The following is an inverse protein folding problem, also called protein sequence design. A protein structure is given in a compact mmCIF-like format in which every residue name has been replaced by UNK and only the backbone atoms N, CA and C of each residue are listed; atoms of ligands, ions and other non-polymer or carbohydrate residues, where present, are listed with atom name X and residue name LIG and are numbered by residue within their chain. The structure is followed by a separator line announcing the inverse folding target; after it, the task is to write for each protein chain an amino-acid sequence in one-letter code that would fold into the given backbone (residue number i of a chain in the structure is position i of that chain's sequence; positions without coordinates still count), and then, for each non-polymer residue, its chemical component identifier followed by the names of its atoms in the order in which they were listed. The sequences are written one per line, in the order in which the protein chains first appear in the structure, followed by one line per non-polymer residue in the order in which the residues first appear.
data_IF_232282090491
#
_entry.id   IF_232282090491
#
_cell.length_a   1.000
_cell.length_b   1.000
_cell.length_c   1.000
_cell.angle_alpha   90.00
_cell.angle_beta   90.00
_cell.angle_gamma   90.00
#
_symmetry.space_group_name_H-M   'P 1'
#
loop_
_entity.id
_entity.type
_entity.pdbx_description
1 polymer ?
#
# COMPACT_ATOMS: atom_id res chain seq x y z
N UNK A 1 8.21 -35.98 -19.51
CA UNK A 1 9.07 -37.11 -18.86
C UNK A 1 7.74 -37.25 -17.85
N UNK A 2 6.89 -38.20 -17.92
CA UNK A 2 5.95 -38.17 -16.82
C UNK A 2 6.06 -38.66 -15.58
N UNK A 3 6.40 -37.91 -14.48
CA UNK A 3 6.99 -38.75 -12.91
C UNK A 3 5.31 -38.78 -11.89
N UNK A 4 5.02 -40.23 -11.62
CA UNK A 4 3.86 -40.66 -11.09
C UNK A 4 3.33 -40.03 -10.03
N UNK A 5 2.44 -39.62 -9.27
CA UNK A 5 1.67 -40.11 -8.17
C UNK A 5 2.04 -41.28 -7.76
N UNK A 6 2.69 -41.58 -5.97
CA UNK A 6 2.00 -41.77 -4.73
C UNK A 6 3.18 -41.70 -3.90
N UNK A 7 2.71 -41.16 -2.67
CA UNK A 7 2.66 -41.57 -1.16
C UNK A 7 3.87 -40.96 -0.65
N UNK A 8 3.64 -39.74 0.33
CA UNK A 8 3.88 -40.19 1.68
C UNK A 8 2.92 -38.94 2.75
N UNK A 9 2.32 -39.42 3.37
CA UNK A 9 1.50 -39.13 4.27
C UNK A 9 2.69 -38.55 5.54
N UNK A 10 2.92 -37.28 5.80
CA UNK A 10 3.49 -36.86 7.18
C UNK A 10 3.04 -35.84 7.72
N UNK A 11 2.10 -35.68 7.84
CA UNK A 11 1.09 -34.48 8.56
C UNK A 11 2.09 -34.14 10.19
N UNK A 12 3.43 -33.50 10.01
CA UNK A 12 3.77 -32.32 11.34
C UNK A 12 2.63 -30.98 11.02
N UNK A 13 1.76 -30.94 11.71
CA UNK A 13 0.54 -29.89 11.91
C UNK A 13 1.24 -28.45 12.67
N UNK A 14 2.07 -27.87 11.69
CA UNK A 14 2.19 -26.54 12.17
C UNK A 14 0.96 -25.73 12.21
N UNK A 15 0.37 -25.97 13.52
CA UNK A 15 -0.50 -24.89 13.78
C UNK A 15 -0.87 -23.40 13.74
N UNK A 16 -1.40 -23.02 12.53
CA UNK A 16 -1.01 -21.53 12.32
C UNK A 16 -2.40 -20.88 13.67
N UNK A 17 -1.33 -20.86 15.10
CA UNK A 17 -2.28 -19.93 16.15
C UNK A 17 -2.92 -18.49 15.21
N UNK A 18 -4.58 -18.43 15.48
CA UNK A 18 -5.28 -17.66 14.94
C UNK A 18 -4.30 -16.14 15.81
N UNK A 19 -3.80 -15.11 15.19
CA UNK A 19 -3.26 -14.15 16.08
C UNK A 19 -4.12 -13.74 17.30
N UNK A 20 -3.78 -14.06 18.27
CA UNK A 20 -4.11 -13.74 19.81
C UNK A 20 -3.67 -12.03 19.68
N UNK A 21 -4.50 -11.03 19.64
CA UNK A 21 -3.98 -9.52 19.99
C UNK A 21 -2.51 -9.85 20.78
N UNK A 22 -1.31 -10.03 20.03
CA UNK A 22 -0.13 -9.76 20.44
C UNK A 22 -0.26 -7.77 21.05
N UNK A 23 -0.25 -7.22 21.94
CA UNK A 23 -0.08 -6.33 22.70
C UNK A 23 1.68 -6.29 22.41
N UNK A 24 2.36 -5.41 21.89
CA UNK A 24 3.07 -5.29 20.94
C UNK A 24 4.11 -4.95 22.49
N UNK A 25 5.25 -5.01 22.46
CA UNK A 25 6.51 -4.79 23.35
C UNK A 25 6.18 -2.97 23.70
N UNK A 26 5.81 -2.91 25.21
CA UNK A 26 5.33 -1.28 25.45
C UNK A 26 6.38 -0.69 26.40
N UNK A 27 7.01 0.01 25.70
CA UNK A 27 8.21 0.45 27.08
C UNK A 27 7.78 1.08 27.76
N UNK A 28 8.49 1.47 29.00
CA UNK A 28 8.11 2.05 30.46
C UNK A 28 7.08 3.34 30.26
N UNK A 29 7.50 4.19 29.16
CA UNK A 29 7.07 5.42 28.49
C UNK A 29 5.83 4.79 27.69
N UNK A 30 4.93 4.21 27.73
CA UNK A 30 3.73 3.69 26.77
C UNK A 30 4.25 3.56 25.16
N UNK A 31 5.28 3.41 24.62
CA UNK A 31 5.63 3.60 23.24
C UNK A 31 5.63 2.10 22.63
N UNK A 32 4.76 1.63 21.73
CA UNK A 32 5.12 0.42 21.16
C UNK A 32 6.39 0.62 20.09
N UNK A 33 7.24 -0.50 20.53
CA UNK A 33 8.18 -0.37 19.80
C UNK A 33 8.21 -1.30 18.28
N UNK A 34 8.62 -0.50 17.36
CA UNK A 34 8.38 -0.71 15.82
C UNK A 34 10.21 -0.92 15.35
N UNK A 35 10.70 -1.93 15.21
CA UNK A 35 11.88 -1.90 15.21
C UNK A 35 12.11 -2.90 13.67
N UNK A 36 12.93 -1.79 12.73
CA UNK A 36 13.46 -2.29 11.75
C UNK A 36 14.71 -3.07 11.66
N UNK A 37 14.71 -4.34 11.06
CA UNK A 37 15.75 -5.16 11.24
C UNK A 37 15.64 -6.47 10.02
N UNK A 38 17.08 -6.85 10.23
CA UNK A 38 17.46 -7.88 9.01
C UNK A 38 16.35 -9.59 10.11
N UNK A 39 16.53 -10.68 9.09
CA UNK A 39 15.78 -11.82 9.19
C UNK A 39 15.71 -12.58 7.81
N UNK A 40 15.83 -13.80 8.23
CA UNK A 40 16.03 -14.83 7.53
C UNK A 40 14.51 -15.30 7.76
N UNK A 41 14.12 -15.67 6.27
CA UNK A 41 12.82 -16.31 5.72
C UNK A 41 13.04 -17.66 4.61
N UNK A 42 12.30 -18.36 5.04
CA UNK A 42 12.21 -19.36 3.83
C UNK A 42 11.00 -19.08 2.86
N UNK A 43 11.23 -18.69 1.86
CA UNK A 43 10.32 -17.83 0.91
C UNK A 43 10.14 -19.04 -0.33
N UNK A 44 10.71 -20.21 -0.16
CA UNK A 44 10.83 -20.83 -1.46
C UNK A 44 10.21 -22.45 -0.92
N UNK A 45 9.18 -23.02 -0.98
CA UNK A 45 8.81 -24.21 -0.11
C UNK A 45 9.81 -25.38 -0.71
N UNK A 46 9.74 -26.74 0.13
CA UNK A 46 10.61 -27.48 -0.43
C UNK A 46 12.37 -27.24 -0.55
N UNK A 47 12.94 -26.27 0.07
CA UNK A 47 14.37 -25.68 -0.16
C UNK A 47 14.76 -25.54 0.78
N UNK A 48 16.07 -26.00 1.27
CA UNK A 48 16.92 -25.16 2.49
C UNK A 48 17.46 -23.93 2.23
N UNK A 49 16.89 -23.46 1.12
CA UNK A 49 17.36 -21.99 0.94
C UNK A 49 16.82 -20.99 1.67
N UNK A 50 17.80 -20.35 2.66
CA UNK A 50 17.29 -19.85 3.31
C UNK A 50 17.53 -17.90 2.73
N UNK A 51 16.59 -16.84 2.18
CA UNK A 51 16.24 -15.91 2.26
C UNK A 51 16.80 -14.44 3.00
N UNK A 52 17.91 -13.68 3.16
CA UNK A 52 17.69 -12.59 3.97
C UNK A 52 16.51 -11.45 3.20
N UNK A 53 15.92 -11.12 4.81
CA UNK A 53 15.07 -9.66 3.75
C UNK A 53 15.04 -9.32 5.21
N UNK A 54 14.55 -8.09 5.21
CA UNK A 54 14.16 -7.04 6.27
C UNK A 54 12.59 -7.17 6.43
N UNK A 55 12.27 -6.48 7.89
CA UNK A 55 10.90 -6.23 8.06
C UNK A 55 11.63 -4.94 9.38
N UNK A 56 9.71 -4.29 9.60
CA UNK A 56 9.53 -3.94 10.62
C UNK A 56 8.62 -5.00 11.42
N UNK A 57 9.28 -5.00 12.90
CA UNK A 57 8.55 -5.94 13.61
C UNK A 57 8.11 -5.11 15.37
N UNK A 58 7.05 -6.02 15.62
CA UNK A 58 6.63 -5.90 17.16
C UNK A 58 6.81 -7.16 17.19
N UNK A 59 7.39 -7.29 18.59
CA UNK A 59 7.89 -8.55 19.48
C UNK A 59 7.81 -9.35 18.65
N UNK A 60 9.21 -8.95 17.37
CA UNK A 60 9.65 -10.41 16.67
C UNK A 60 8.70 -11.27 15.52
N UNK A 61 7.24 -11.16 15.68
CA UNK A 61 6.68 -11.85 14.60
C UNK A 61 5.63 -10.95 13.80
N UNK A 62 5.14 -9.76 13.91
CA UNK A 62 3.93 -9.34 13.40
C UNK A 62 4.18 -8.34 12.61
N UNK A 63 3.95 -7.71 11.36
CA UNK A 63 4.50 -6.56 10.62
C UNK A 63 2.77 -5.54 10.74
N UNK A 64 1.80 -5.80 11.90
CA UNK A 64 0.64 -5.11 11.96
C UNK A 64 0.55 -4.61 13.51
N UNK A 65 0.78 -3.11 13.16
CA UNK A 65 0.83 -1.85 14.42
C UNK A 65 -1.22 -1.89 14.51
N UNK A 66 -2.00 -2.29 15.55
CA UNK A 66 -3.02 -1.33 16.06
C UNK A 66 -2.87 -0.01 16.53
N UNK A 67 -4.36 0.53 16.00
CA UNK A 67 -4.79 1.71 17.08
C UNK A 67 -6.34 1.87 16.61
N UNK A 68 -6.54 2.59 17.93
CA UNK A 68 -8.32 3.39 17.98
C UNK A 68 -8.22 4.31 17.44
N UNK A 69 -9.06 4.64 16.56
CA UNK A 69 -9.47 6.17 16.10
C UNK A 69 -9.50 6.98 16.91
N UNK A 70 -8.89 7.80 16.85
CA UNK A 70 -9.26 9.21 17.87
C UNK A 70 -8.53 9.10 19.51
N UNK A 71 -7.80 7.77 19.47
CA UNK A 71 -7.39 7.85 20.22
C UNK A 71 -5.56 8.11 20.16
N UNK A 72 -4.93 8.57 21.12
CA UNK A 72 -3.21 8.56 20.77
C UNK A 72 -2.69 7.47 20.42
N UNK A 73 -1.89 7.46 19.31
CA UNK A 73 -0.86 6.13 19.00
C UNK A 73 0.57 6.89 19.38
N UNK A 74 1.37 5.90 20.02
CA UNK A 74 2.40 6.15 20.82
C UNK A 74 3.44 5.09 19.85
N UNK A 75 4.29 5.40 18.64
CA UNK A 75 5.46 4.68 18.27
C UNK A 75 7.08 5.11 18.37
N UNK A 76 7.59 4.08 18.65
CA UNK A 76 8.83 4.31 19.34
C UNK A 76 9.68 3.18 17.66
N UNK A 77 10.18 4.40 16.30
CA UNK A 77 10.47 3.36 15.68
C UNK A 77 12.47 3.17 15.52
N UNK A 78 12.77 2.32 15.64
CA UNK A 78 13.65 2.07 15.75
C UNK A 78 15.17 1.40 14.57
N UNK A 79 15.69 1.86 14.26
CA UNK A 79 16.84 1.34 12.73
C UNK A 79 17.86 0.19 12.95
N UNK A 80 17.62 -1.03 13.21
CA UNK A 80 18.98 -1.89 13.19
C UNK A 80 19.38 -2.09 11.63
N UNK A 81 19.19 -1.82 11.12
CA UNK A 81 19.74 -1.60 9.23
C UNK A 81 20.56 -1.07 9.39
N UNK A 82 21.91 -0.96 8.89
CA UNK A 82 23.03 -0.23 8.10
C UNK A 82 22.55 0.64 7.23
N UNK A 83 21.44 1.47 6.84
CA UNK A 83 21.18 2.40 5.79
C UNK A 83 19.89 3.45 6.76
N UNK A 84 20.13 4.93 6.29
CA UNK A 84 19.02 5.38 6.98
C UNK A 84 17.75 5.00 6.37
N UNK A 85 16.88 4.85 6.54
CA UNK A 85 14.77 4.72 6.34
C UNK A 85 14.12 5.72 6.34
N UNK A 86 13.55 6.90 5.22
CA UNK A 86 12.54 7.84 5.46
C UNK A 86 11.26 7.37 5.50
N UNK A 87 10.97 6.82 6.68
CA UNK A 87 9.62 5.89 7.61
C UNK A 87 9.27 7.00 7.05
N UNK A 88 7.68 6.50 6.19
CA UNK A 88 6.34 7.40 6.25
C UNK A 88 5.21 6.19 6.78
N UNK A 89 4.03 7.10 6.99
CA UNK A 89 2.74 6.49 7.60
C UNK A 89 1.76 6.93 5.98
N UNK A 90 1.37 5.71 4.84
CA UNK A 90 0.48 6.10 3.68
C UNK A 90 -0.61 5.74 4.13
N UNK A 91 -1.15 6.67 3.65
CA UNK A 91 -2.71 7.50 3.55
C UNK A 91 -2.74 7.77 4.89
N UNK A 92 -2.31 8.10 5.88
CA UNK A 92 -2.86 8.56 7.23
C UNK A 92 -2.78 9.83 7.26
N UNK A 93 -3.50 10.68 7.44
CA UNK A 93 -4.31 11.92 7.56
C UNK A 93 -3.60 12.88 9.17
N UNK A 94 -2.42 12.46 9.20
CA UNK A 94 -1.84 12.97 10.70
C UNK A 94 -1.50 14.33 10.56
N UNK A 95 -0.79 14.56 11.58
CA UNK A 95 0.26 16.60 11.21
C UNK A 95 1.64 15.83 10.33
N UNK A 96 1.74 17.14 9.36
CA UNK A 96 2.91 16.55 8.37
C UNK A 96 3.91 15.80 8.94
N UNK A 97 4.65 17.09 9.85
CA UNK A 97 6.17 16.67 10.64
C UNK A 97 5.92 15.74 10.74
N UNK A 98 4.92 14.70 11.37
CA UNK A 98 5.01 13.20 12.05
C UNK A 98 4.64 12.11 10.94
N UNK A 99 4.29 12.40 9.89
CA UNK A 99 4.34 11.65 8.34
C UNK A 99 5.05 11.31 7.93
N UNK A 100 6.73 11.96 7.76
CA UNK A 100 7.82 11.20 7.54
C UNK A 100 8.81 11.52 8.32
N UNK A 101 9.58 10.73 8.52
CA UNK A 101 10.44 10.43 9.74
C UNK A 101 11.85 9.91 9.14
N UNK A 102 12.86 10.73 9.41
CA UNK A 102 14.33 10.38 8.79
C UNK A 102 14.87 9.61 9.81
N UNK A 103 15.19 7.85 9.84
CA UNK A 103 15.46 6.84 11.30
C UNK A 103 16.63 6.64 10.93
N UNK A 104 17.80 7.19 11.48
CA UNK A 104 18.99 6.58 10.77
C UNK A 104 19.62 5.42 11.92
N UNK A 105 20.13 5.19 11.15
CA UNK A 105 20.93 3.49 11.88
C UNK A 105 21.39 3.83 13.92
N UNK A 106 20.52 2.61 14.49
CA UNK A 106 21.11 2.52 15.41
C UNK A 106 19.74 2.72 16.49
N UNK A 107 19.92 2.03 17.78
CA UNK A 107 19.16 2.52 18.98
C UNK A 107 18.81 4.17 19.63
N UNK A 108 19.92 4.44 19.45
CA UNK A 108 20.71 6.29 19.58
C UNK A 108 19.50 6.85 19.26
N UNK A 109 19.37 6.64 17.99
CA UNK A 109 18.98 7.52 16.82
C UNK A 109 17.46 6.93 16.53
N UNK A 110 16.45 6.31 17.57
CA UNK A 110 15.43 5.97 17.36
C UNK A 110 14.45 7.17 17.13
N UNK A 111 13.60 7.78 16.84
CA UNK A 111 12.39 8.74 16.34
C UNK A 111 11.02 7.55 16.70
N UNK A 112 10.89 9.29 17.77
CA UNK A 112 9.67 8.60 18.74
C UNK A 112 8.31 9.72 17.66
N UNK A 113 7.00 8.56 17.25
CA UNK A 113 5.63 9.31 16.96
C UNK A 113 4.90 9.55 17.52
N UNK A 114 4.53 10.41 17.48
CA UNK A 114 2.69 10.76 18.80
C UNK A 114 1.85 11.47 18.10
N UNK A 115 0.64 10.92 17.77
CA UNK A 115 -0.67 11.31 16.92
C UNK A 115 -1.66 10.94 17.18
N UNK A 116 -2.93 11.27 16.55
CA UNK A 116 -4.12 10.86 17.09
C UNK A 116 -4.69 10.80 15.65
N UNK A 117 -4.87 9.24 14.90
CA UNK A 117 -5.45 8.62 13.99
C UNK A 117 -6.63 9.14 14.19
N UNK A 118 -7.53 10.19 12.62
CA UNK A 118 -8.89 10.96 12.58
C UNK A 118 -9.78 9.40 12.42
N UNK A 119 -9.04 8.89 11.34
CA UNK A 119 -9.98 7.83 10.47
C UNK A 119 -9.93 6.50 10.82
N UNK A 120 -10.72 6.12 10.76
CA UNK A 120 -10.63 4.65 10.79
C UNK A 120 -10.40 3.81 9.52
N UNK A 121 -9.65 2.39 9.46
CA UNK A 121 -9.53 1.81 8.25
C UNK A 121 -8.39 1.39 8.14
N UNK A 122 -7.79 0.86 6.63
CA UNK A 122 -6.28 -0.05 6.98
C UNK A 122 -5.34 0.89 6.16
N UNK A 123 -4.26 1.01 6.73
CA UNK A 123 -3.48 1.90 6.28
C UNK A 123 -1.64 0.90 6.75
N UNK A 124 -0.95 1.73 5.80
CA UNK A 124 0.13 1.18 5.84
C UNK A 124 1.44 1.79 6.06
N UNK A 125 2.72 0.97 6.14
CA UNK A 125 3.80 1.77 6.61
C UNK A 125 5.29 1.48 5.72
N UNK A 126 6.20 2.32 5.49
CA UNK A 126 7.01 1.70 4.65
C UNK A 126 8.35 3.20 4.24
N UNK A 127 9.29 2.55 3.67
CA UNK A 127 10.06 3.79 3.13
C UNK A 127 9.87 4.41 2.21
N UNK A 128 10.07 5.82 2.05
CA UNK A 128 9.88 6.71 1.01
C UNK A 128 10.86 7.11 -0.15
N UNK A 129 11.93 6.91 0.76
CA UNK A 129 13.30 6.70 -0.65
C UNK A 129 13.92 5.74 -0.63
N UNK A 130 15.06 5.39 -1.89
CA UNK A 130 15.24 4.16 -1.75
C UNK A 130 14.02 3.17 -1.49
N UNK A 131 13.23 3.07 -2.36
CA UNK A 131 11.53 2.80 -2.12
C UNK A 131 11.98 1.25 -2.81
N UNK A 132 12.67 1.40 -3.86
CA UNK A 132 13.33 -0.10 -4.87
C UNK A 132 13.40 -0.98 -4.18
N UNK A 133 14.20 -0.70 -3.05
CA UNK A 133 14.90 -1.88 -2.49
C UNK A 133 14.71 -2.11 -1.27
N UNK A 134 14.27 -1.18 -0.29
CA UNK A 134 13.23 -1.07 0.86
C UNK A 134 12.47 -1.94 1.66
N UNK A 135 11.23 -1.85 0.01
CA UNK A 135 10.37 -2.07 -0.11
C UNK A 135 10.60 -3.59 -0.37
N UNK A 136 11.18 -4.27 -1.37
CA UNK A 136 11.18 -5.34 -2.24
C UNK A 136 12.23 -6.41 -1.35
N UNK A 137 12.95 -5.38 0.06
CA UNK A 137 13.74 -6.51 0.80
C UNK A 137 12.92 -6.84 2.09
N UNK A 138 11.49 -6.06 1.84
CA UNK A 138 10.35 -6.48 2.88
C UNK A 138 9.75 -5.65 4.05
N UNK A 139 10.58 -3.77 3.83
CA UNK A 139 10.11 -3.31 5.19
C UNK A 139 9.23 -2.22 4.45
N UNK A 140 7.77 -3.12 5.26
CA UNK A 140 6.78 -2.71 5.05
C UNK A 140 5.87 -2.92 6.64
N UNK A 141 4.63 -2.94 6.69
CA UNK A 141 3.54 -3.46 7.54
C UNK A 141 2.38 -2.38 7.29
N UNK A 142 1.18 -2.59 8.37
CA UNK A 142 0.44 -2.47 8.07
C UNK A 142 -0.02 -1.69 9.40
N UNK A 143 -0.85 -0.65 9.28
CA UNK A 143 -1.22 0.07 10.65
C UNK A 143 -2.68 -0.19 10.40
N UNK A 144 -3.67 -0.91 10.93
CA UNK A 144 -5.00 -1.12 11.39
C UNK A 144 -5.74 -0.07 12.03
N UNK A 145 -6.12 1.26 11.67
CA UNK A 145 -6.83 1.49 13.04
C UNK A 145 -8.35 1.40 13.16
N UNK A 146 -8.46 0.95 14.23
CA UNK A 146 -10.06 0.07 14.64
C UNK A 146 -10.76 1.39 14.66
N UNK A 147 -12.67 1.50 14.50
CA UNK A 147 -13.22 1.95 14.44
C UNK A 147 -13.69 2.50 16.11
N UNK A 148 -14.22 3.84 16.53
CA UNK A 148 -14.41 4.43 17.83
C UNK A 148 -15.53 3.26 18.56
N UNK A 149 -16.28 2.95 18.08
CA UNK A 149 -16.89 1.87 17.89
C UNK A 149 -16.96 0.43 17.46
N UNK A 150 -16.25 -0.80 18.47
CA UNK A 150 -16.20 -2.21 18.02
C UNK A 150 -17.32 -2.24 17.14
N UNK A 151 -17.16 -2.39 15.52
CA UNK A 151 -17.69 -3.71 14.81
C UNK A 151 -18.58 -4.86 15.26
N UNK A 152 -19.48 -5.35 15.89
CA UNK A 152 -19.32 -6.75 16.79
C UNK A 152 -19.28 -7.49 15.43
N UNK A 153 -19.19 -9.10 16.03
CA UNK A 153 -19.13 -9.97 14.98
C UNK A 153 -17.97 -9.90 14.04
N UNK A 154 -17.68 -9.02 13.79
CA UNK A 154 -16.39 -9.01 12.22
C UNK A 154 -14.82 -9.68 13.22
N UNK A 155 -14.56 -10.78 12.65
CA UNK A 155 -12.80 -11.18 12.69
C UNK A 155 -11.78 -10.43 11.80
N UNK A 156 -11.12 -9.71 12.01
CA UNK A 156 -10.21 -9.11 10.92
C UNK A 156 -9.19 -10.20 10.13
N UNK A 157 -9.10 -10.57 9.27
CA UNK A 157 -8.00 -10.88 8.92
C UNK A 157 -6.94 -10.15 7.84
N UNK A 158 -5.83 -10.08 8.46
CA UNK A 158 -5.18 -8.97 6.91
C UNK A 158 -4.52 -10.14 6.14
N UNK A 159 -4.08 -9.50 4.91
CA UNK A 159 -3.76 -10.12 3.76
C UNK A 159 -2.62 -9.18 3.36
N UNK A 160 -1.41 -9.73 3.27
CA UNK A 160 -0.17 -8.60 2.91
C UNK A 160 0.22 -9.12 1.99
N UNK A 161 -0.13 -8.62 0.36
CA UNK A 161 0.39 -9.41 -0.70
C UNK A 161 1.67 -8.86 -1.62
N UNK A 162 2.53 -9.40 -1.80
CA UNK A 162 4.10 -9.38 -2.04
C UNK A 162 4.11 -9.79 -3.28
N UNK A 163 5.16 -9.62 -4.25
CA UNK A 163 5.86 -10.56 -5.41
C UNK A 163 7.42 -10.09 -5.49
N UNK A 164 8.25 -11.13 -4.89
CA UNK A 164 9.63 -11.17 -4.83
C UNK A 164 10.43 -11.31 -5.75
N UNK A 165 11.30 -10.20 -6.47
CA UNK A 165 12.41 -10.61 -6.92
C UNK A 165 13.08 -11.75 -6.93
N UNK A 166 13.05 -12.93 -6.69
CA UNK A 166 14.33 -14.07 -6.71
C UNK A 166 15.38 -14.14 -7.93
N UNK A 167 16.46 -14.54 -7.81
CA UNK A 167 17.41 -15.26 -8.60
C UNK A 167 17.46 -16.41 -8.47
N UNK A 168 18.44 -16.85 -9.22
CA UNK A 168 18.38 -18.37 -9.43
C UNK A 168 18.86 -19.25 -8.34
N UNK A 169 19.21 -18.85 -7.69
CA UNK A 169 20.52 -19.09 -6.30
C UNK A 169 19.07 -19.50 -5.08
N UNK A 170 18.11 -18.65 -5.44
CA UNK A 170 16.95 -18.34 -4.67
C UNK A 170 16.90 -17.53 -3.24
N UNK A 171 17.46 -16.31 -3.69
CA UNK A 171 17.97 -14.99 -2.92
C UNK A 171 17.46 -13.94 -3.64
N UNK A 172 17.16 -12.70 -2.89
CA UNK A 172 16.23 -11.68 -3.53
C UNK A 172 17.08 -11.37 -4.92
N UNK A 173 17.08 -10.90 -5.66
CA UNK A 173 17.67 -10.54 -6.93
C UNK A 173 18.28 -9.17 -6.77
N UNK A 174 19.48 -8.91 -6.38
CA UNK A 174 20.05 -7.44 -6.16
C UNK A 174 20.04 -6.29 -7.23
N UNK A 175 19.31 -6.76 -8.76
CA UNK A 175 19.41 -5.38 -9.66
C UNK A 175 18.69 -4.42 -9.13
N UNK A 176 18.72 -3.90 -7.97
CA UNK A 176 18.20 -2.77 -7.20
C UNK A 176 18.89 -1.24 -8.05
N UNK A 177 17.71 -0.08 -8.44
CA UNK A 177 18.14 0.86 -9.13
C UNK A 177 18.57 0.44 -10.66
N UNK A 178 18.55 -0.26 -10.90
CA UNK A 178 18.16 -0.64 -12.91
C UNK A 178 17.43 -0.23 -13.44
N UNK A 179 18.43 0.60 -14.77
CA UNK A 179 17.54 2.02 -15.47
C UNK A 179 16.33 1.63 -15.99
N UNK A 180 16.52 0.21 -16.45
CA UNK A 180 15.33 -0.55 -17.14
C UNK A 180 14.59 -0.80 -16.36
N UNK A 181 14.18 -1.14 -15.06
CA UNK A 181 12.97 -1.17 -13.95
C UNK A 181 12.43 0.21 -14.05
N UNK A 182 13.74 0.75 -13.92
CA UNK A 182 13.31 2.76 -13.51
C UNK A 182 11.97 3.11 -14.47
N UNK A 183 13.04 3.31 -16.09
CA UNK A 183 12.11 3.87 -17.08
C UNK A 183 10.64 2.91 -17.65
N UNK A 184 10.82 1.74 -17.12
CA UNK A 184 9.87 1.08 -17.62
C UNK A 184 8.87 1.01 -16.77
N UNK A 185 8.89 -0.27 -16.36
CA UNK A 185 7.07 -1.14 -15.58
C UNK A 185 7.69 -1.12 -14.22
N UNK A 186 8.81 -0.61 -13.54
CA UNK A 186 9.35 -1.16 -12.46
C UNK A 186 9.91 -2.86 -12.37
N UNK A 187 10.14 -2.90 -11.09
CA UNK A 187 10.92 -4.15 -10.32
C UNK A 187 9.31 -4.84 -10.07
N UNK A 188 9.54 -5.82 -11.79
CA UNK A 188 8.29 -7.47 -11.08
C UNK A 188 9.24 -8.39 -10.09
N UNK A 189 8.26 -8.60 -9.33
CA UNK A 189 8.77 -10.20 -8.70
C UNK A 189 7.82 -11.24 -9.50
N UNK A 190 8.75 -12.19 -9.28
CA UNK A 190 8.57 -13.78 -9.89
C UNK A 190 7.67 -15.00 -8.45
N UNK A 191 7.94 -14.53 -7.70
CA UNK A 191 7.78 -15.46 -6.74
C UNK A 191 6.88 -14.64 -5.44
N UNK A 192 5.41 -15.12 -5.12
CA UNK A 192 4.03 -14.64 -4.61
C UNK A 192 4.27 -14.93 -3.33
N UNK A 193 3.76 -13.78 -2.38
CA UNK A 193 3.68 -14.47 -0.86
C UNK A 193 1.83 -14.05 -0.36
N UNK A 194 1.51 -14.38 0.60
CA UNK A 194 1.19 -13.61 1.31
C UNK A 194 1.45 -13.54 2.90
N UNK A 195 1.71 -12.68 3.12
CA UNK A 195 1.74 -12.73 4.68
C UNK A 195 3.27 -13.39 5.02
N UNK A 196 4.62 -12.94 3.87
CA UNK A 196 5.49 -13.44 3.99
C UNK A 196 5.66 -15.29 3.99
N UNK A 197 4.50 -15.91 3.24
CA UNK A 197 4.40 -17.24 2.94
C UNK A 197 3.88 -17.37 2.01
N UNK A 198 4.46 -18.84 0.96
CA UNK A 198 3.87 -18.86 -0.38
C UNK A 198 3.07 -20.21 -0.01
N UNK A 199 1.64 -19.53 -0.57
CA UNK A 199 0.11 -20.31 -0.50
C UNK A 199 0.20 -20.55 0.68
N UNK A 200 -0.15 -19.81 1.55
CA UNK A 200 -0.82 -20.34 3.15
C UNK A 200 -1.96 -20.50 2.86
N UNK A 201 -2.40 -21.38 4.04
CA UNK A 201 -3.73 -21.90 4.55
C UNK A 201 -4.14 -20.98 5.35
N UNK A 202 -4.79 -19.92 5.25
CA UNK A 202 -5.65 -19.16 6.49
C UNK A 202 -6.45 -19.09 7.30
N UNK A 203 -7.08 -19.80 8.36
CA UNK A 203 -8.16 -20.14 8.86
C UNK A 203 -9.08 -19.01 9.27
N UNK A 204 -10.30 -19.13 8.67
CA UNK A 204 -11.31 -18.43 9.31
C UNK A 204 -12.25 -18.90 10.41
N UNK A 205 -12.80 -18.06 11.27
CA UNK A 205 -14.09 -18.68 12.01
C UNK A 205 -15.56 -19.08 10.75
N UNK A 206 -15.65 -20.04 11.58
CA UNK A 206 -17.06 -20.82 10.59
C UNK A 206 -18.23 -19.64 11.01
N UNK A 207 -18.44 -19.38 12.38
CA UNK A 207 -19.35 -19.34 13.06
C UNK A 207 -19.22 -17.17 13.14
N UNK A 208 -18.74 -16.88 12.21
CA UNK A 208 -18.60 -14.87 12.09
C UNK A 208 -18.34 -14.45 11.09
N UNK A 209 -18.76 -13.55 10.39
CA UNK A 209 -18.36 -12.48 9.24
C UNK A 209 -17.11 -12.72 9.67
N UNK A 210 -16.10 -12.49 8.40
CA UNK A 210 -14.86 -12.39 8.07
C UNK A 210 -14.53 -10.96 7.68
N UNK A 211 -13.57 -9.79 8.05
CA UNK A 211 -13.49 -8.45 7.27
C UNK A 211 -12.02 -8.56 6.99
N UNK A 212 -11.70 -9.02 5.33
CA UNK A 212 -10.09 -9.16 5.15
C UNK A 212 -9.61 -8.09 4.78
N UNK A 213 -8.04 -7.50 5.49
CA UNK A 213 -7.39 -6.34 5.17
C UNK A 213 -6.50 -6.62 4.08
N UNK A 214 -6.57 -6.13 3.13
CA UNK A 214 -6.14 -6.69 1.84
C UNK A 214 -5.20 -5.12 1.79
N UNK A 215 -3.72 -5.42 1.68
CA UNK A 215 -2.28 -4.77 0.94
C UNK A 215 -1.95 -5.02 -0.32
N UNK A 216 -1.69 -4.52 -1.21
CA UNK A 216 -0.64 -5.46 -2.42
C UNK A 216 0.34 -4.28 -2.20
N UNK A 217 1.38 -4.85 -1.38
CA UNK A 217 2.98 -4.60 -1.18
C UNK A 217 4.04 -4.57 -2.02
N UNK A 218 3.86 -5.07 -3.30
CA UNK A 218 4.54 -5.25 -4.28
C UNK A 218 5.15 -3.83 -4.77
N UNK A 219 6.25 -3.63 -5.43
CA UNK A 219 7.16 -2.80 -5.61
C UNK A 219 6.44 -1.96 -6.83
N UNK A 220 5.75 -2.67 -7.71
CA UNK A 220 5.42 -1.87 -9.49
C UNK A 220 3.70 -2.65 -9.41
N UNK A 221 3.97 -3.95 -9.46
CA UNK A 221 2.96 -4.49 -9.90
C UNK A 221 1.44 -4.32 -9.33
N UNK A 222 0.95 -4.30 -10.77
CA UNK A 222 -0.73 -4.04 -10.67
C UNK A 222 -1.42 -5.34 -10.37
N UNK A 223 -1.96 -6.03 -9.20
CA UNK A 223 -2.55 -7.37 -9.43
C UNK A 223 -3.94 -7.22 -9.81
N UNK A 224 -4.61 -8.09 -10.15
CA UNK A 224 -6.20 -8.67 -10.24
C UNK A 224 -6.73 -9.32 -9.41
N UNK A 225 -7.04 -8.89 -8.50
CA UNK A 225 -7.32 -9.52 -7.03
C UNK A 225 -8.76 -10.50 -7.09
N UNK A 226 -9.01 -11.76 -7.40
CA UNK A 226 -9.88 -12.40 -7.45
C UNK A 226 -10.18 -13.33 -6.29
N UNK A 227 -11.46 -14.38 -6.28
CA UNK A 227 -11.85 -15.05 -5.26
C UNK A 227 -12.61 -16.12 -5.92
N UNK A 228 -11.92 -17.64 -5.47
CA UNK A 228 -12.71 -18.51 -6.43
C UNK A 228 -13.47 -19.10 -4.93
N UNK A 229 -14.77 -19.96 -4.77
CA UNK A 229 -15.71 -20.12 -3.75
C UNK A 229 -16.37 -19.29 -2.76
N UNK A 230 -16.13 -18.19 -3.21
CA UNK A 230 -16.52 -16.62 -2.41
C UNK A 230 -16.74 -15.47 -3.13
N UNK A 231 -18.08 -14.88 -2.78
CA UNK A 231 -17.88 -13.46 -3.16
C UNK A 231 -17.86 -12.58 -2.50
N UNK A 232 -16.89 -11.97 -2.03
CA UNK A 232 -17.07 -11.28 -0.46
C UNK A 232 -17.23 -9.34 -1.10
N UNK A 233 -17.79 -8.90 0.04
CA UNK A 233 -18.56 -7.28 -0.33
C UNK A 233 -17.41 -6.41 -0.08
N UNK A 234 -17.01 -5.68 -1.14
CA UNK A 234 -16.07 -4.50 -0.97
C UNK A 234 -16.55 -3.59 0.39
N UNK A 235 -15.70 -3.06 1.33
CA UNK A 235 -16.20 -2.23 2.18
C UNK A 235 -15.70 -0.97 2.64
N UNK A 236 -14.35 -1.32 2.03
CA UNK A 236 -13.61 0.46 2.13
C UNK A 236 -12.61 0.16 0.88
N UNK A 237 -11.83 1.40 0.14
CA UNK A 237 -10.63 1.72 -0.75
C UNK A 237 -9.71 2.95 0.43
N UNK A 238 -8.81 2.01 0.38
CA UNK A 238 -7.44 3.04 0.80
C UNK A 238 -8.15 3.73 2.20
N UNK A 239 -8.90 2.94 3.36
CA UNK A 239 -8.82 3.11 4.36
C UNK A 239 -10.86 3.87 4.37
N UNK A 240 -11.40 4.18 3.22
CA UNK A 240 -12.08 4.90 3.34
C UNK A 240 -13.22 3.97 2.90
N UNK A 241 -14.27 4.36 3.94
CA UNK A 241 -15.46 3.39 3.72
C UNK A 241 -16.63 3.59 2.42
N UNK A 242 -17.08 2.38 1.93
CA UNK A 242 -18.19 2.87 0.71
C UNK A 242 -19.49 1.97 1.06
N UNK A 243 -20.25 2.31 0.10
CA UNK A 243 -21.46 1.29 0.07
C UNK A 243 -21.15 -0.39 0.05
N UNK A 244 -21.28 -0.95 0.67
CA UNK A 244 -20.95 -2.57 0.13
C UNK A 244 -21.68 -3.17 -1.21
N UNK A 245 -20.43 -3.22 -1.63
CA UNK A 245 -20.93 -4.43 -3.48
C UNK A 245 -20.07 -5.12 -2.84
N UNK A 246 -20.37 -6.42 -3.72
CA UNK A 246 -20.23 -7.65 -4.23
C UNK A 246 -18.65 -7.17 -5.26
N UNK A 247 -17.74 -8.14 -5.17
CA UNK A 247 -16.53 -7.72 -6.10
C UNK A 247 -16.77 -8.33 -7.37
N UNK A 248 -17.66 -9.36 -7.50
CA UNK A 248 -17.77 -9.86 -9.06
C UNK A 248 -17.07 -10.81 -9.60
N UNK A 249 -17.22 -11.08 -10.66
CA UNK A 249 -16.63 -12.12 -11.76
C UNK A 249 -15.41 -11.51 -11.99
N UNK A 250 -15.63 -10.32 -12.24
CA UNK A 250 -14.26 -9.31 -12.94
C UNK A 250 -13.06 -9.20 -12.32
N UNK A 251 -13.11 -9.43 -10.53
CA UNK A 251 -12.36 -8.92 -9.67
C UNK A 251 -12.13 -7.80 -9.20
N UNK A 252 -11.01 -7.50 -8.80
CA UNK A 252 -11.12 -6.15 -8.43
C UNK A 252 -9.18 -5.59 -8.74
N UNK A 253 -8.68 -4.33 -9.61
CA UNK A 253 -7.76 -3.84 -9.78
C UNK A 253 -6.71 -3.51 -8.56
N UNK A 254 -6.01 -3.81 -8.09
CA UNK A 254 -5.18 -3.82 -6.84
C UNK A 254 -3.66 -2.87 -7.38
N UNK A 255 -3.48 -1.62 -7.03
CA UNK A 255 -2.59 -0.92 -7.21
C UNK A 255 -1.11 -1.38 -6.14
N UNK A 256 0.20 -0.91 -6.67
CA UNK A 256 1.31 -0.81 -5.73
C UNK A 256 0.84 -0.27 -4.44
N UNK A 257 0.65 -0.73 -3.19
CA UNK A 257 0.23 0.28 -2.33
C UNK A 257 -0.92 0.98 -1.57
N UNK A 258 -2.31 0.29 -2.69
CA UNK A 258 -3.79 0.25 -2.50
C UNK A 258 -3.83 -0.86 -1.54
N UNK A 259 -5.20 -0.38 -0.84
CA UNK A 259 -5.46 -1.32 0.47
C UNK A 259 -7.28 -1.29 -0.11
N UNK A 260 -7.35 -2.39 -0.27
CA UNK A 260 -9.58 -2.84 -0.08
C UNK A 260 -9.54 -3.56 1.02
N UNK A 261 -10.57 -3.26 1.36
CA UNK A 261 -11.21 -4.01 2.80
C UNK A 261 -12.26 -4.69 1.96
N UNK A 262 -12.73 -5.88 2.89
CA UNK A 262 -13.42 -7.30 2.26
C UNK A 262 -14.42 -7.71 3.44
N UNK A 263 -15.10 -7.79 2.96
CA UNK A 263 -16.15 -8.99 4.20
C UNK A 263 -17.10 -9.90 3.47
N UNK A 264 -16.11 -11.22 4.12
CA UNK A 264 -16.54 -12.61 4.12
C UNK A 264 -17.59 -12.87 4.71
N UNK A 265 -18.83 -13.06 4.25
CA UNK A 265 -20.35 -13.56 4.78
C UNK A 265 -19.68 -14.86 5.88
N UNK A 266 -20.76 -15.34 7.32
CA UNK A 266 -20.26 -16.72 7.95
C UNK A 266 -21.06 -17.97 7.06
N UNK A 267 -21.04 -19.01 7.18
CA UNK A 267 -21.65 -19.91 6.71
C UNK A 267 -21.32 -20.11 5.23
N UNK A 268 -20.07 -19.59 4.21
CA UNK A 268 -19.69 -19.72 3.21
C UNK A 268 -18.80 -21.10 3.33
N UNK A 269 -18.50 -21.78 2.33
CA UNK A 269 -17.10 -22.74 2.12
C UNK A 269 -16.16 -21.92 2.42
N UNK A 270 -14.58 -22.73 1.91
CA UNK A 270 -13.87 -22.55 2.04
C UNK A 270 -13.41 -21.84 0.43
N UNK A 271 -12.42 -20.54 0.54
CA UNK A 271 -12.35 -19.69 -0.85
C UNK A 271 -10.90 -19.70 -1.24
N UNK A 272 -10.23 -19.22 -1.86
CA UNK A 272 -9.10 -19.46 -2.59
C UNK A 272 -8.68 -17.69 -3.23
N UNK A 273 -8.06 -17.36 -2.63
CA UNK A 273 -7.87 -15.92 -3.01
C UNK A 273 -6.24 -16.22 -4.12
N UNK A 274 -6.93 -15.36 -5.19
CA UNK A 274 -6.03 -15.75 -6.68
C UNK A 274 -6.09 -13.95 -7.39
N UNK A 275 -4.69 -13.87 -8.44
CA UNK A 275 -4.50 -13.00 -9.00
C UNK A 275 -4.51 -13.27 -10.13
N UNK A 276 -4.72 -12.17 -11.07
CA UNK A 276 -5.15 -12.20 -12.70
C UNK A 276 -3.72 -11.54 -12.46
N UNK A 277 -2.75 -11.93 -13.26
CA UNK A 277 -1.47 -11.24 -14.16
C UNK A 277 -1.16 -11.76 -15.25
N UNK A 278 -1.73 -10.58 -16.22
CA UNK A 278 -1.20 -10.53 -17.70
C UNK A 278 -1.82 -11.79 -18.00
N UNK A 279 -2.67 -12.20 -17.75
CA UNK A 279 -4.06 -13.39 -18.17
C UNK A 279 -3.78 -14.62 -17.56
N UNK A 280 -3.08 -14.94 -16.89
CA UNK A 280 -2.77 -15.77 -16.03
C UNK A 280 -3.41 -15.43 -14.81
N UNK A 281 -4.32 -16.71 -14.23
CA UNK A 281 -4.25 -16.94 -12.74
C UNK A 281 -4.02 -17.51 -12.00
N UNK A 282 -3.26 -16.80 -10.85
CA UNK A 282 -2.06 -17.57 -10.35
C UNK A 282 -2.83 -17.14 -8.55
N UNK A 283 -3.20 -18.68 -7.77
CA UNK A 283 -3.09 -18.49 -7.19
C UNK A 283 -2.55 -18.59 -5.59
N UNK A 284 -3.10 -17.56 -4.59
CA UNK A 284 -1.95 -17.23 -3.53
C UNK A 284 -2.16 -17.54 -2.17
N UNK A 285 -3.11 -17.79 -1.95
CA UNK A 285 -3.87 -18.55 -0.62
C UNK A 285 -5.23 -19.10 -0.62
N UNK A 286 -5.05 -19.63 0.55
CA UNK A 286 -6.32 -20.40 0.61
C UNK A 286 -6.92 -20.22 1.84
N UNK A 287 -8.26 -19.69 1.81
CA UNK A 287 -9.04 -19.17 3.28
C UNK A 287 -10.08 -20.49 3.34
N UNK A 288 -9.28 -21.41 4.81
CA UNK A 288 -10.14 -22.34 5.49
C UNK A 288 -11.05 -21.85 6.33
N UNK A 289 -12.72 -22.58 6.23
CA UNK A 289 -13.41 -22.05 7.15
C UNK A 289 -13.25 -23.40 8.62
N UNK A 290 -12.90 -22.90 9.31
CA UNK A 290 -12.99 -24.03 10.37
C UNK A 290 -13.84 -23.71 11.46
N UNK A 291 -14.24 -24.86 12.60
CA UNK A 291 -15.34 -24.91 13.61
C UNK A 291 -17.24 -25.03 13.13
N UNK A 292 -17.77 -25.11 13.67
CA UNK A 292 -19.69 -25.18 13.35
C UNK A 292 -20.08 -24.10 12.97
N UNK A 293 -20.74 -24.24 12.03
CA UNK A 293 -21.61 -23.04 11.47
C UNK A 293 -22.01 -22.08 12.43
N UNK A 294 -22.29 -20.97 12.53
CA UNK A 294 -22.84 -19.62 13.68
C UNK A 294 -23.81 -19.56 12.78
N UNK A 295 -24.37 -18.65 13.66
CA UNK A 295 -26.30 -17.93 13.38
C UNK A 295 -25.46 -16.86 12.97
N UNK A 296 -23.96 -16.13 13.40
CA UNK A 296 -23.89 -14.52 13.13
C UNK A 296 -23.83 -14.10 11.44
N UNK A 297 -25.04 -14.27 10.65
CA UNK A 297 -24.80 -13.44 9.46
C UNK A 297 -24.32 -11.68 9.75
N UNK A 298 -23.99 -11.26 8.29
CA UNK A 298 -24.28 -10.08 8.13
C UNK A 298 -25.51 -9.04 8.06
N UNK A 299 -26.25 -8.12 9.07
CA UNK A 299 -26.89 -7.70 8.63
C UNK A 299 -27.29 -6.91 7.29
N UNK A 300 -28.71 -7.24 6.84
CA UNK A 300 -28.99 -6.51 5.26
C UNK A 300 -28.07 -4.98 4.74
N UNK A 301 -28.36 -4.57 5.51
CA UNK A 301 -27.91 -3.05 5.97
C UNK A 301 -26.40 -2.84 6.36
N UNK A 302 -25.58 -3.71 6.59
CA UNK A 302 -24.07 -3.84 6.76
C UNK A 302 -23.42 -2.53 6.27
N UNK A 303 -22.70 -1.66 6.82
CA UNK A 303 -21.60 -0.70 6.48
C UNK A 303 -20.72 -0.35 7.40
N UNK A 304 -19.71 0.04 7.15
CA UNK A 304 -18.85 0.69 7.92
C UNK A 304 -18.94 2.23 8.29
N UNK A 305 -18.70 2.69 9.63
CA UNK A 305 -19.04 4.13 9.80
C UNK A 305 -18.04 4.66 8.61
N UNK A 306 -19.03 5.80 8.62
CA UNK A 306 -17.83 6.97 7.36
C UNK A 306 -16.80 7.47 8.55
N UNK A 307 -15.68 8.02 8.15
CA UNK A 307 -14.75 8.71 8.30
C UNK A 307 -14.95 10.60 8.62
N UNK A 308 -14.33 10.85 9.32
CA UNK A 308 -14.50 12.38 9.48
C UNK A 308 -13.54 13.40 8.47
N UNK A 309 -13.84 13.04 6.66
CA UNK A 309 -13.21 13.43 6.12
C UNK A 309 -14.05 14.96 5.48
N UNK A 310 -13.45 15.73 5.02
CA UNK A 310 -14.47 17.35 4.20
C UNK A 310 -14.55 16.63 2.98
N UNK A 311 -15.87 16.34 2.80
CA UNK A 311 -16.93 15.71 2.19
C UNK A 311 -17.18 16.63 0.85
N UNK A 312 -17.40 17.66 1.20
CA UNK A 312 -17.79 19.26 0.04
C UNK A 312 -16.30 19.41 -0.30
N UNK A 313 -15.97 18.56 -1.28
CA UNK A 313 -15.23 19.79 -3.13
C UNK A 313 -16.56 20.35 -3.59
N UNK A 314 -16.23 21.88 -3.51
CA UNK A 314 -16.95 22.92 -4.08
C UNK A 314 -16.67 22.83 -6.02
N UNK A 315 -16.78 22.01 -6.80
CA UNK A 315 -15.81 21.69 -7.66
C UNK A 315 -16.29 22.86 -8.31
N UNK A 316 -17.65 23.61 -8.43
CA UNK A 316 -17.42 24.97 -9.46
C UNK A 316 -16.28 26.13 -8.62
N UNK A 317 -15.94 26.08 -7.79
CA UNK A 317 -15.31 27.04 -7.04
C UNK A 317 -14.23 26.20 -6.93
N UNK A 318 -13.61 24.98 -7.04
CA UNK A 318 -12.50 25.14 -7.33
C UNK A 318 -11.14 25.00 -8.35
N UNK A 319 -9.98 25.50 -7.23
CA UNK A 319 -8.98 25.95 -8.47
C UNK A 319 -8.39 24.23 -8.99
N UNK A 320 -8.11 24.49 -10.47
CA UNK A 320 -7.32 23.66 -11.16
C UNK A 320 -6.17 23.58 -11.20
N UNK A 321 -5.59 22.41 -11.08
CA UNK A 321 -4.09 22.42 -10.72
C UNK A 321 -3.50 21.86 -11.45
N UNK A 322 -2.73 21.83 -13.15
CA UNK A 322 -2.69 20.96 -13.98
C UNK A 322 -1.46 20.16 -13.34
N UNK A 323 -1.09 19.10 -13.50
CA UNK A 323 -0.74 17.84 -13.39
C UNK A 323 0.39 17.39 -14.74
N UNK A 324 1.34 17.70 -15.53
CA UNK A 324 1.91 16.95 -16.33
C UNK A 324 3.11 15.65 -16.19
N UNK A 325 3.10 14.63 -16.20
CA UNK A 325 3.43 13.94 -15.86
C UNK A 325 4.35 13.56 -17.12
N UNK A 326 5.60 13.08 -16.63
CA UNK A 326 6.69 12.88 -18.12
C UNK A 326 7.79 12.13 -17.96
N UNK A 327 8.58 11.05 -18.68
CA UNK A 327 9.56 10.13 -18.33
C UNK A 327 9.33 8.51 -18.75
N UNK A 328 9.99 7.94 -18.11
CA UNK A 328 10.41 6.59 -18.60
C UNK A 328 10.54 6.30 -19.64
N UNK A 329 10.73 5.27 -20.55
CA UNK A 329 11.15 4.74 -21.59
C UNK A 329 9.77 5.01 -22.47
N UNK A 330 10.24 5.98 -23.74
CA UNK A 330 9.20 6.29 -24.96
C UNK A 330 8.04 7.34 -23.99
N UNK A 331 8.63 8.21 -22.90
CA UNK A 331 7.70 9.25 -22.37
C UNK A 331 7.99 10.36 -22.74
N UNK A 332 8.95 10.98 -23.66
CA UNK A 332 8.97 12.38 -24.06
C UNK A 332 9.42 13.47 -23.00
N UNK A 333 10.16 12.68 -21.94
CA UNK A 333 11.34 13.82 -21.42
C UNK A 333 12.60 13.91 -21.81
N UNK A 334 12.52 15.42 -21.97
CA UNK A 334 14.11 16.43 -23.22
C UNK A 334 14.91 16.74 -21.59
N UNK A 335 14.13 17.37 -20.95
CA UNK A 335 14.98 18.11 -19.78
C UNK A 335 14.22 17.98 -18.84
N UNK A 336 14.79 18.55 -17.78
CA UNK A 336 14.00 18.95 -16.32
C UNK A 336 15.05 18.93 -15.00
N UNK A 337 14.24 19.93 -14.15
CA UNK A 337 14.79 20.56 -13.11
C UNK A 337 14.92 19.67 -12.07
N UNK A 338 16.50 19.41 -11.36
CA UNK A 338 17.11 18.54 -10.48
C UNK A 338 17.50 19.22 -9.78
N UNK A 339 17.40 19.51 -8.10
CA UNK A 339 17.84 20.26 -7.59
C UNK A 339 18.32 21.66 -7.78
N UNK A 340 17.78 22.64 -8.52
CA UNK A 340 17.88 23.64 -8.65
C UNK A 340 18.60 23.61 -10.25
N UNK A 341 18.89 23.20 -10.88
CA UNK A 341 19.58 22.26 -11.78
C UNK A 341 18.80 22.26 -13.29
N UNK A 342 18.62 22.93 -14.45
CA UNK A 342 17.97 22.69 -15.79
C UNK A 342 18.53 21.33 -16.20
N UNK A 343 18.57 19.95 -16.71
CA UNK A 343 19.04 19.35 -17.24
C UNK A 343 18.35 18.47 -18.46
N UNK A 344 20.12 18.13 -19.31
CA UNK A 344 19.08 17.29 -20.26
C UNK A 344 18.95 16.15 -20.00
N UNK A 345 17.77 14.98 -20.87
CA UNK A 345 17.57 13.91 -20.65
C UNK A 345 19.10 12.87 -20.19
N UNK A 346 19.65 12.99 -20.83
CA UNK A 346 21.16 11.92 -20.18
C UNK A 346 21.66 12.42 -18.96
N UNK A 347 21.91 13.75 -18.41
CA UNK A 347 22.30 14.04 -17.13
C UNK A 347 21.63 13.54 -16.19
N UNK A 348 20.45 13.93 -16.30
CA UNK A 348 19.53 13.62 -15.75
C UNK A 348 19.11 11.97 -14.98
N UNK A 349 19.70 10.69 -16.30
CA UNK A 349 19.39 9.47 -15.78
C UNK A 349 21.36 9.30 -15.58
N UNK A 350 22.16 9.72 -15.69
CA UNK A 350 23.75 9.59 -15.21
C UNK A 350 23.11 9.87 -13.28
N UNK A 351 22.10 10.69 -13.36
CA UNK A 351 21.79 10.77 -11.33
C UNK A 351 20.80 10.06 -11.13
N UNK A 352 20.63 9.19 -11.83
CA UNK A 352 19.18 8.17 -12.01
C UNK A 352 18.26 9.00 -11.79
N UNK A 353 17.92 9.63 -12.51
CA UNK A 353 16.22 10.52 -12.63
C UNK A 353 15.47 10.17 -13.92
N UNK A 354 14.55 9.72 -14.19
CA UNK A 354 14.28 9.39 -15.27
C UNK A 354 12.17 9.95 -15.49
N UNK A 355 12.41 10.20 -14.45
CA UNK A 355 10.61 10.73 -14.43
C UNK A 355 10.73 12.51 -13.80
N UNK A 356 9.88 13.16 -13.95
CA UNK A 356 9.32 14.19 -13.61
C UNK A 356 7.94 14.87 -13.70
N UNK A 357 7.58 15.93 -12.53
CA UNK A 357 6.04 16.28 -12.59
C UNK A 357 6.41 17.68 -12.52
N UNK A 358 5.55 18.45 -13.86
CA UNK A 358 5.73 19.58 -14.20
C UNK A 358 7.09 20.01 -14.49
N UNK A 359 7.74 19.27 -14.89
CA UNK A 359 9.07 19.12 -15.56
C UNK A 359 9.98 19.94 -14.03
N UNK A 360 9.69 18.91 -13.15
CA UNK A 360 10.66 18.76 -12.12
C UNK A 360 10.76 17.37 -11.89
N UNK A 361 12.04 16.75 -11.56
CA UNK A 361 12.32 15.21 -11.37
C UNK A 361 12.63 15.50 -9.72
N UNK A 362 12.86 14.36 -8.97
CA UNK A 362 12.67 14.25 -7.80
C UNK A 362 12.06 15.37 -6.60
N UNK A 363 12.00 14.95 -5.28
CA UNK A 363 11.71 15.55 -4.23
C UNK A 363 12.46 17.39 -4.63
N UNK A 364 11.76 17.99 -4.44
CA UNK A 364 12.50 19.17 -4.64
C UNK A 364 11.17 20.61 -4.65
N UNK A 365 11.29 22.02 -3.76
CA UNK A 365 10.56 23.06 -3.83
C UNK A 365 8.84 22.61 -3.67
N UNK A 366 8.15 23.70 -4.19
CA UNK A 366 6.21 23.49 -4.39
C UNK A 366 6.16 23.82 -5.95
N UNK A 367 5.87 22.34 -6.20
CA UNK A 367 6.01 21.63 -7.84
C UNK A 367 4.48 21.84 -8.14
N UNK A 368 3.54 21.57 -7.15
CA UNK A 368 2.13 21.74 -7.32
C UNK A 368 1.65 22.90 -6.47
N UNK A 369 1.97 23.59 -5.78
CA UNK A 369 2.20 24.94 -5.57
C UNK A 369 1.56 25.00 -4.09
N UNK A 370 1.08 26.14 -3.60
CA UNK A 370 0.23 26.33 -2.32
C UNK A 370 -1.07 26.50 -2.21
N UNK A 371 -1.99 26.12 -1.19
CA UNK A 371 -3.42 26.17 -1.24
C UNK A 371 -3.76 26.59 0.23
N UNK A 372 -4.61 27.42 0.31
CA UNK A 372 -5.37 27.97 1.52
C UNK A 372 -5.88 26.52 2.42
N UNK A 373 -6.28 26.51 3.71
CA UNK A 373 -7.05 25.62 4.68
C UNK A 373 -8.44 25.29 4.18
N UNK A 374 -9.06 24.51 3.44
CA UNK A 374 -9.95 24.59 3.22
C UNK A 374 -10.66 24.79 1.57
N UNK A 375 -10.00 24.95 0.85
CA UNK A 375 -9.43 25.39 -0.72
C UNK A 375 -10.18 23.90 -1.28
N UNK A 376 -11.21 23.48 -1.64
CA UNK A 376 -11.44 22.55 -2.63
C UNK A 376 -10.33 23.14 -4.11
N UNK A 377 -9.82 22.00 -4.29
CA UNK A 377 -8.99 21.78 -5.40
C UNK A 377 -8.98 20.82 -6.35
N UNK A 378 -8.68 21.17 -7.56
CA UNK A 378 -8.79 19.97 -8.62
C UNK A 378 -7.38 20.01 -8.95
N UNK A 379 -6.89 18.42 -9.38
CA UNK A 379 -5.66 17.77 -10.03
C UNK A 379 -6.38 17.76 -11.25
N UNK A 380 -5.58 18.35 -12.20
CA UNK A 380 -5.82 17.82 -13.76
C UNK A 380 -4.63 17.34 -13.93
N UNK A 381 -4.69 15.97 -13.59
CA UNK A 381 -3.35 14.92 -13.90
C UNK A 381 -3.31 14.56 -15.45
N UNK A 382 -2.00 14.60 -16.53
CA UNK A 382 -1.76 14.31 -17.89
C UNK A 382 -0.86 13.14 -17.39
N UNK A 383 -1.11 12.17 -17.79
CA UNK A 383 -0.51 11.43 -17.97
C UNK A 383 0.24 10.52 -19.41
N UNK A 384 1.25 11.56 -19.63
CA UNK A 384 1.48 11.63 -21.03
C UNK A 384 3.00 10.68 -21.14
N UNK A 385 2.94 9.83 -20.62
CA UNK A 385 3.40 8.63 -20.60
C UNK A 385 3.19 7.26 -21.01
N UNK A 386 3.81 6.45 -22.11
CA UNK A 386 3.53 5.06 -22.37
C UNK A 386 3.14 4.16 -21.14
N UNK A 387 2.77 4.29 -19.67
CA UNK A 387 2.82 3.78 -18.44
C UNK A 387 2.01 4.09 -17.38
N UNK A 388 0.72 3.05 -17.07
CA UNK A 388 0.15 3.28 -16.12
C UNK A 388 0.73 3.80 -14.90
N UNK A 389 -0.12 4.80 -14.10
CA UNK A 389 0.70 5.70 -13.08
C UNK A 389 -0.10 5.40 -11.61
N UNK A 390 0.04 4.43 -10.77
CA UNK A 390 -0.33 4.66 -9.80
C UNK A 390 0.05 5.86 -9.36
N UNK A 391 -0.72 6.75 -8.93
CA UNK A 391 -0.74 7.81 -8.09
C UNK A 391 -1.46 7.87 -6.36
N UNK A 392 -0.87 8.70 -5.74
CA UNK A 392 -0.93 8.60 -3.98
C UNK A 392 -0.70 10.24 -3.82
N UNK A 393 -1.75 10.68 -2.75
CA UNK A 393 -1.66 11.62 -2.43
C UNK A 393 -1.20 11.64 -0.51
N UNK A 394 -0.34 12.14 -0.45
CA UNK A 394 -0.27 11.99 1.04
C UNK A 394 -0.95 13.12 1.67
N UNK A 395 -1.13 12.52 2.97
CA UNK A 395 -2.20 13.25 4.43
C UNK A 395 -3.77 13.56 3.94
N UNK A 396 -4.43 13.04 2.71
CA UNK A 396 -5.12 13.44 2.51
C UNK A 396 -5.93 12.38 1.74
N UNK A 397 -7.20 12.66 1.27
CA UNK A 397 -7.88 12.06 0.17
C UNK A 397 -8.78 12.55 -0.94
N UNK A 398 -9.11 11.47 -2.43
CA UNK A 398 -9.15 12.22 -3.15
C UNK A 398 -10.61 11.44 -3.90
N UNK A 399 -11.16 12.43 -4.60
CA UNK A 399 -12.17 11.58 -5.56
C UNK A 399 -12.08 11.56 -6.98
N UNK A 400 -11.76 10.64 -8.28
CA UNK A 400 -12.16 10.73 -9.12
C UNK A 400 -13.09 11.44 -9.88
N UNK A 401 -12.97 13.10 -10.32
CA UNK A 401 -14.18 13.34 -10.99
C UNK A 401 -14.36 13.09 -12.32
N UNK A 402 -13.50 13.25 -12.57
CA UNK A 402 -13.41 12.93 -14.56
C UNK A 402 -12.15 11.92 -14.86
N UNK A 403 -12.43 11.07 -15.85
CA UNK A 403 -11.55 10.23 -16.54
C UNK A 403 -11.62 10.40 -18.08
N UNK A 404 -10.38 10.36 -18.84
CA UNK A 404 -10.61 10.35 -20.38
C UNK A 404 -11.47 10.90 -20.99
N UNK A 405 -11.93 12.53 -20.41
CA UNK A 405 -13.08 13.50 -20.90
C UNK A 405 -14.38 12.75 -20.21
N UNK A 406 -14.68 12.11 -19.54
CA UNK A 406 -15.80 11.30 -18.95
C UNK A 406 -15.70 11.57 -17.34
N UNK A 407 -16.96 12.44 -16.96
CA UNK A 407 -17.59 12.77 -15.63
C UNK A 407 -17.75 11.26 -14.83
N UNK A 408 -17.50 11.40 -13.99
CA UNK A 408 -17.27 10.39 -13.17
C UNK A 408 -18.22 10.52 -11.66
N UNK A 409 -19.60 9.95 -11.42
CA UNK A 409 -20.19 10.66 -10.30
C UNK A 409 -20.37 9.55 -9.15
N UNK A 410 -20.31 9.74 -8.02
CA UNK A 410 -19.86 9.14 -7.10
C UNK A 410 -18.95 7.84 -6.14
N UNK A 411 -17.96 8.56 -7.23
CA UNK A 411 -16.49 7.43 -7.00
C UNK A 411 -16.06 7.82 -5.78
N UNK A 412 -15.56 6.82 -4.66
CA UNK A 412 -15.24 6.72 -3.22
C UNK A 412 -14.39 7.72 -3.11
N UNK A 413 -13.98 7.92 -2.23
CA UNK A 413 -13.21 8.32 -1.29
C UNK A 413 -11.80 7.79 -1.33
N UNK A 414 -10.26 7.90 -1.61
CA UNK A 414 -9.35 6.88 -1.55
C UNK A 414 -8.22 7.95 -1.95
N UNK A 415 -7.07 7.25 -1.32
CA UNK A 415 -5.34 8.37 -1.58
C UNK A 415 -4.73 7.51 -2.79
N UNK A 416 -5.46 6.25 -3.50
CA UNK A 416 -4.35 6.13 -4.23
C UNK A 416 -5.25 5.95 -5.56
N UNK A 417 -4.87 6.51 -6.91
CA UNK A 417 -5.88 5.87 -8.18
C UNK A 417 -4.96 5.48 -9.05
N UNK A 418 -5.16 4.73 -10.19
CA UNK A 418 -4.53 4.71 -11.49
C UNK A 418 -4.97 5.27 -12.19
N UNK A 419 -3.95 6.30 -12.88
CA UNK A 419 -4.33 7.13 -14.00
C UNK A 419 -3.61 6.10 -15.23
N UNK A 420 -3.82 5.68 -16.46
CA UNK A 420 -4.00 4.96 -17.45
C UNK A 420 -2.94 5.74 -18.16
N UNK A 421 -1.75 5.27 -18.78
CA UNK A 421 -1.05 5.46 -19.96
C UNK A 421 -1.66 6.33 -20.80
N UNK A 422 -1.27 7.61 -21.32
CA UNK A 422 -1.61 8.55 -22.43
C UNK A 422 -3.07 9.37 -21.61
N UNK A 423 -3.45 8.70 -21.26
CA UNK A 423 -4.86 9.64 -20.47
C UNK A 423 -4.68 10.68 -19.35
N UNK A 424 -5.87 11.29 -19.44
CA UNK A 424 -6.29 12.57 -18.33
C UNK A 424 -6.92 12.14 -17.11
N UNK A 425 -7.14 12.37 -16.32
CA UNK A 425 -7.84 12.26 -15.23
C UNK A 425 -8.05 13.70 -14.26
N UNK A 426 -9.30 13.54 -14.13
CA UNK A 426 -9.13 15.17 -12.86
C UNK A 426 -9.58 14.43 -11.30
N UNK A 427 -8.81 14.86 -10.37
CA UNK A 427 -8.39 14.07 -9.14
C UNK A 427 -9.15 15.63 -8.04
N UNK A 428 -9.71 15.79 -7.40
CA UNK A 428 -10.87 17.07 -6.19
C UNK A 428 -10.85 16.42 -4.93
N UNK A 429 -10.16 16.97 -3.95
CA UNK A 429 -10.05 17.02 -2.96
C UNK A 429 -10.36 18.58 -2.25
N UNK A 430 -10.46 18.59 -0.85
CA UNK A 430 -10.02 19.40 0.11
C UNK A 430 -8.30 19.73 0.27
N UNK A 431 -8.07 20.94 0.71
CA UNK A 431 -6.86 21.16 1.47
C UNK A 431 -6.91 21.25 2.62
N UNK A 432 -7.78 20.58 3.63
CA UNK A 432 -7.80 20.35 4.86
C UNK A 432 -6.73 20.48 5.65
N UNK A 433 -5.78 19.75 5.52
CA UNK A 433 -4.59 19.13 6.55
C UNK A 433 -3.42 20.14 6.35
N UNK A 434 -3.18 21.10 7.05
CA UNK A 434 -2.11 22.26 6.97
C UNK A 434 -0.56 21.51 6.63
N UNK A 435 0.31 21.82 6.53
CA UNK A 435 1.74 20.98 5.95
C UNK A 435 2.44 20.82 4.65
N UNK A 436 3.31 20.22 4.63
CA UNK A 436 3.81 20.30 3.30
C UNK A 436 3.73 18.27 3.22
N UNK A 437 3.25 18.48 1.71
CA UNK A 437 2.39 16.87 1.39
C UNK A 437 3.47 16.34 0.27
N UNK A 438 3.35 15.39 -0.48
CA UNK A 438 3.57 15.23 -1.32
C UNK A 438 2.78 14.08 -2.29
N UNK A 439 2.94 14.41 -3.49
CA UNK A 439 2.14 13.44 -4.82
C UNK A 439 3.04 12.52 -5.15
N UNK A 440 2.98 11.37 -5.46
CA UNK A 440 4.05 10.21 -5.71
C UNK A 440 3.42 9.20 -6.46
N UNK A 441 4.43 8.79 -7.71
CA UNK A 441 3.96 7.29 -7.72
C UNK A 441 4.30 6.42 -6.66
N UNK A 442 3.57 5.45 -6.95
CA UNK A 442 3.59 3.84 -5.82
C UNK A 442 4.37 2.78 -6.30
N UNK A 443 4.88 3.05 -7.72
CA UNK A 443 5.93 1.99 -8.22
C UNK A 443 7.07 2.92 -7.79
N UNK A 444 7.93 1.80 -6.78
CA UNK A 444 8.79 2.08 -6.50
C UNK A 444 10.54 3.00 -7.20
N UNK A 445 10.85 2.40 -8.38
CA UNK A 445 11.82 2.89 -8.78
C UNK A 445 11.40 3.90 -9.57
N UNK A 446 9.81 4.27 -9.47
CA UNK A 446 9.65 5.97 -10.02
C UNK A 446 9.64 6.82 -9.04
N UNK A 447 9.24 6.92 -7.81
CA UNK A 447 9.24 7.51 -7.17
C UNK A 447 11.43 7.46 -6.65
N UNK A 448 11.80 6.69 -6.71
CA UNK A 448 13.30 6.79 -6.50
C UNK A 448 14.27 7.65 -8.11
N UNK A 449 13.79 7.55 -8.86
CA UNK A 449 14.02 8.37 -10.03
C UNK A 449 12.57 9.15 -10.59
N UNK A 450 12.27 9.79 -9.57
CA UNK A 450 11.83 11.58 -9.98
C UNK A 450 10.24 11.60 -9.81
N UNK A 451 9.68 10.65 -9.74
CA UNK A 451 7.91 11.08 -9.89
C UNK A 451 7.60 11.51 -8.69
N UNK A 452 8.01 12.20 -8.03
CA UNK A 452 7.32 12.86 -6.89
C UNK A 452 7.47 14.56 -6.78
N UNK A 453 6.46 15.08 -6.09
CA UNK A 453 6.05 16.37 -6.42
C UNK A 453 5.09 16.81 -4.67
N UNK A 454 5.89 18.18 -4.46
CA UNK A 454 4.99 18.90 -2.81
C UNK A 454 4.15 19.87 -3.45
N UNK A 455 3.36 19.87 -2.93
CA UNK A 455 2.44 20.62 -2.47
C UNK A 455 2.41 21.28 -0.95
N UNK A 456 2.05 22.47 -0.36
CA UNK A 456 1.90 23.17 0.39
C UNK A 456 0.14 23.95 0.65
N UNK A 457 -0.32 23.57 2.33
CA UNK A 457 -1.25 23.82 2.96
C UNK A 457 -1.27 24.82 3.50
N UNK A 458 -1.48 26.12 3.54
CA UNK A 458 -1.28 27.17 4.94
C UNK A 458 -2.30 27.87 5.56
#
# INVERSE_FOLDING_TARGET
MQLSRRGFVGALGLAALCPRLAVGETSADGFQILRAQKYVAELLENTEIKTLLWRFSIEERTTVLRAKQGSELKVRIINDLDREIWFHWFGVRGPSDLMTLNVQPGEANAADCVFTPPDAGTFWFGPLTDASRQRDMGLYGLLIVEEQQAIPALTDISLIIDDWKIADDGKIDESFGDLQAAVGTGRLGNWFTVNGAYLPHIKLPASRPCRLRVLNAANSRVMGLQFKGADPLVVAFDGQPIAPRQVGMLGLALQPGQRIDLVLDAGGGDAVVALEISGDIVEVCYLEREGGAGDAALEDNFALPINPIAVNVDVAKARTIPVVIAGGAKGGLKSATFKNEVLDLRALLERGMAWAINGVAGPGGEVIGKFAKGESIILDIDNATQFDQPLHIHGHVWQVIEQGGTVQEGQPWRDTTLVPAMQKQKLAFVADNPGIWVLQSLVAERVDSGLIASFAIE
#
